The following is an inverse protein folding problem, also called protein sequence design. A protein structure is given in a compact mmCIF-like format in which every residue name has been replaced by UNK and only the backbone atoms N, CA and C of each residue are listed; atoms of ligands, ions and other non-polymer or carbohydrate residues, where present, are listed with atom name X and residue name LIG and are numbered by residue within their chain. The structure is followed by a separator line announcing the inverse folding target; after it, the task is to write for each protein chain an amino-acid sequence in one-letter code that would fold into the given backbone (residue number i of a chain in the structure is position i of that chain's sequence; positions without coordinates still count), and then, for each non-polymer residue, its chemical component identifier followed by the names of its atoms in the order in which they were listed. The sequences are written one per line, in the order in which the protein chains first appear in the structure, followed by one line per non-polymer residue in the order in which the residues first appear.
data_IF_083672434000
#
_entry.id   IF_083672434000
#
_cell.length_a   1.000
_cell.length_b   1.000
_cell.length_c   1.000
_cell.angle_alpha   90.00
_cell.angle_beta   90.00
_cell.angle_gamma   90.00
#
_symmetry.space_group_name_H-M   'P 1'
#
loop_
_entity.id
_entity.type
_entity.pdbx_description
1 polymer ?
#
# COMPACT_ATOMS: atom_id res chain seq x y z
N UNK A 1 -27.69 -52.15 -46.88
CA UNK A 1 -27.37 -51.04 -46.50
C UNK A 1 -26.42 -51.19 -44.86
N UNK A 2 -25.72 -50.54 -45.33
CA UNK A 2 -24.37 -50.79 -44.00
C UNK A 2 -24.16 -49.50 -43.92
N UNK A 3 -24.43 -48.27 -43.08
CA UNK A 3 -23.75 -46.98 -42.90
C UNK A 3 -22.89 -47.06 -41.84
N UNK A 4 -21.88 -47.08 -41.54
CA UNK A 4 -20.93 -47.05 -41.00
C UNK A 4 -20.56 -45.26 -40.51
N UNK A 5 -21.50 -45.23 -39.18
CA UNK A 5 -21.23 -43.92 -38.46
C UNK A 5 -19.80 -44.06 -37.80
N UNK A 6 -18.11 -43.35 -38.14
CA UNK A 6 -16.91 -43.21 -37.55
C UNK A 6 -17.28 -41.79 -36.89
N UNK A 7 -17.12 -42.31 -35.45
CA UNK A 7 -17.09 -41.44 -34.43
C UNK A 7 -15.95 -40.18 -34.69
N UNK A 8 -16.13 -38.75 -35.14
CA UNK A 8 -14.98 -38.08 -35.56
C UNK A 8 -14.74 -37.08 -33.92
N UNK A 9 -13.78 -37.54 -32.83
CA UNK A 9 -12.83 -37.18 -31.99
C UNK A 9 -13.30 -35.69 -31.85
N UNK A 10 -13.59 -35.08 -30.67
CA UNK A 10 -13.89 -33.86 -30.06
C UNK A 10 -12.49 -33.17 -29.89
N UNK A 11 -12.13 -31.89 -30.70
CA UNK A 11 -11.35 -31.12 -30.40
C UNK A 11 -11.75 -30.01 -29.27
N UNK A 12 -11.01 -30.18 -28.45
CA UNK A 12 -10.75 -29.47 -27.05
C UNK A 12 -9.38 -29.03 -27.38
N UNK A 13 -9.20 -27.79 -27.95
CA UNK A 13 -8.76 -26.57 -28.14
C UNK A 13 -9.01 -25.92 -26.54
N UNK A 14 -8.66 -26.46 -26.08
CA UNK A 14 -8.78 -24.97 -25.11
C UNK A 14 -7.43 -24.03 -24.68
N UNK A 15 -7.37 -23.17 -25.33
CA UNK A 15 -6.73 -22.18 -25.22
C UNK A 15 -6.46 -21.34 -23.67
N UNK A 16 -5.28 -21.96 -23.65
CA UNK A 16 -5.06 -20.60 -22.10
C UNK A 16 -5.62 -19.82 -21.69
N UNK A 17 -6.40 -19.36 -21.33
CA UNK A 17 -7.44 -17.81 -20.99
C UNK A 17 -6.03 -17.03 -20.72
N UNK A 18 -5.35 -16.44 -21.54
CA UNK A 18 -4.52 -15.43 -20.77
C UNK A 18 -5.22 -14.50 -20.17
N UNK A 19 -4.79 -14.59 -18.98
CA UNK A 19 -5.25 -13.20 -17.89
C UNK A 19 -5.11 -11.93 -18.52
N UNK A 20 -6.06 -11.00 -18.66
CA UNK A 20 -6.01 -9.56 -19.09
C UNK A 20 -4.60 -9.28 -18.76
N UNK A 21 -3.27 -8.84 -19.50
CA UNK A 21 -2.20 -8.17 -19.42
C UNK A 21 -2.65 -7.08 -18.64
N UNK A 22 -2.77 -6.80 -17.11
CA UNK A 22 -3.02 -5.39 -16.35
C UNK A 22 -1.75 -5.05 -16.72
N UNK A 23 -2.11 -3.52 -17.47
CA UNK A 23 -0.85 -2.92 -17.59
C UNK A 23 -0.05 -2.25 -16.35
N UNK A 24 0.68 -3.07 -16.15
CA UNK A 24 1.65 -2.97 -14.94
C UNK A 24 3.04 -1.97 -15.41
N UNK A 25 2.77 -0.68 -15.56
CA UNK A 25 3.88 -0.06 -15.42
C UNK A 25 4.30 0.11 -13.89
N UNK A 26 5.82 0.00 -14.00
CA UNK A 26 6.23 -0.19 -12.87
C UNK A 26 6.43 0.74 -12.01
N UNK A 27 5.73 1.08 -11.37
CA UNK A 27 5.73 2.11 -10.33
C UNK A 27 6.94 2.20 -9.10
N UNK A 28 7.65 1.25 -8.99
CA UNK A 28 9.15 1.28 -7.73
C UNK A 28 9.72 -0.13 -8.59
N UNK A 29 11.58 0.79 -8.20
CA UNK A 29 12.59 -0.03 -8.50
C UNK A 29 12.13 -1.62 -7.86
N UNK A 30 11.43 -1.86 -7.02
CA UNK A 30 11.38 -2.97 -6.05
C UNK A 30 10.80 -3.66 -7.24
N UNK A 31 9.08 -3.29 -7.53
CA UNK A 31 8.19 -3.82 -8.38
C UNK A 31 8.85 -4.67 -9.92
N UNK A 32 10.13 -3.54 -10.39
CA UNK A 32 10.71 -3.52 -11.45
C UNK A 32 11.18 -5.27 -11.50
N UNK A 33 12.45 -5.40 -10.66
CA UNK A 33 13.09 -6.42 -10.01
C UNK A 33 11.88 -7.96 -10.05
N UNK A 34 11.01 -7.38 -9.44
CA UNK A 34 9.79 -8.50 -9.02
C UNK A 34 9.31 -8.94 -10.81
N UNK A 35 9.34 -8.04 -11.19
CA UNK A 35 8.98 -8.25 -13.39
C UNK A 35 10.21 -8.28 -13.94
N UNK A 36 11.54 -8.48 -13.70
CA UNK A 36 12.28 -8.74 -14.91
C UNK A 36 12.52 -10.46 -14.28
N UNK A 37 12.92 -10.53 -12.96
CA UNK A 37 12.91 -11.55 -12.14
C UNK A 37 11.44 -12.72 -12.91
N UNK A 38 10.38 -12.64 -13.03
CA UNK A 38 9.21 -13.22 -13.28
C UNK A 38 9.63 -13.40 -14.90
N UNK A 39 10.13 -12.55 -16.06
CA UNK A 39 10.35 -12.88 -17.40
C UNK A 39 11.79 -13.43 -16.83
N UNK A 40 12.58 -13.48 -16.50
CA UNK A 40 14.15 -14.44 -16.89
C UNK A 40 13.87 -15.55 -15.86
N UNK A 41 12.83 -16.01 -15.39
CA UNK A 41 12.81 -17.36 -14.50
C UNK A 41 12.52 -18.38 -15.41
N UNK A 42 13.40 -19.52 -15.44
CA UNK A 42 13.22 -20.37 -15.95
C UNK A 42 13.34 -22.04 -15.60
N UNK A 43 12.05 -22.59 -15.76
CA UNK A 43 12.31 -23.85 -14.78
C UNK A 43 13.16 -24.99 -15.15
N UNK A 44 13.92 -25.65 -15.12
CA UNK A 44 14.76 -27.03 -15.63
C UNK A 44 13.35 -28.42 -15.82
N UNK A 45 13.32 -28.81 -16.80
CA UNK A 45 11.97 -29.96 -17.10
C UNK A 45 13.18 -30.99 -16.52
N UNK A 46 13.01 -31.93 -16.46
CA UNK A 46 13.48 -33.49 -15.71
C UNK A 46 12.67 -34.31 -16.87
N UNK A 47 13.72 -35.20 -17.20
CA UNK A 47 14.01 -36.72 -18.73
C UNK A 47 12.43 -36.80 -18.32
N UNK A 48 11.79 -37.48 -17.49
CA UNK A 48 10.36 -37.86 -17.03
C UNK A 48 9.13 -37.11 -16.84
N UNK A 49 8.76 -36.18 -17.18
CA UNK A 49 6.99 -35.93 -16.84
C UNK A 49 7.16 -34.74 -15.59
N UNK A 50 8.12 -34.34 -15.45
CA UNK A 50 8.33 -33.36 -13.98
C UNK A 50 8.77 -32.19 -13.93
N UNK A 51 9.18 -31.26 -13.18
CA UNK A 51 9.93 -29.84 -13.17
C UNK A 51 11.11 -30.66 -11.81
N UNK A 52 12.12 -29.74 -11.73
CA UNK A 52 13.32 -30.53 -10.53
C UNK A 52 12.67 -29.62 -9.35
N UNK A 53 11.97 -29.88 -8.45
CA UNK A 53 10.65 -29.48 -7.14
C UNK A 53 11.99 -28.96 -6.33
N UNK A 54 13.68 -29.39 -6.27
CA UNK A 54 14.65 -28.60 -5.43
C UNK A 54 14.81 -27.52 -6.24
N UNK A 55 14.89 -26.98 -7.60
CA UNK A 55 15.12 -25.91 -8.05
C UNK A 55 13.94 -24.70 -8.37
N UNK A 56 12.65 -25.52 -8.23
CA UNK A 56 11.38 -24.67 -8.16
C UNK A 56 11.19 -24.10 -6.74
N UNK A 57 11.47 -25.12 -5.77
CA UNK A 57 11.74 -24.32 -4.18
C UNK A 57 12.82 -23.36 -4.39
N UNK A 58 13.42 -23.43 -4.61
CA UNK A 58 14.95 -22.59 -4.55
C UNK A 58 14.33 -21.08 -4.89
N UNK A 59 13.55 -21.12 -6.54
CA UNK A 59 13.18 -19.83 -7.18
C UNK A 59 12.02 -19.76 -6.22
N UNK A 60 10.86 -20.19 -5.72
CA UNK A 60 10.14 -19.61 -5.14
C UNK A 60 10.52 -19.23 -3.47
N UNK A 61 11.48 -19.79 -3.30
CA UNK A 61 12.14 -18.49 -2.13
C UNK A 61 12.46 -17.45 -2.54
N UNK A 62 13.83 -17.53 -3.71
CA UNK A 62 13.79 -16.09 -4.03
C UNK A 62 13.25 -15.01 -4.56
N UNK A 63 11.85 -15.87 -5.12
CA UNK A 63 10.77 -14.60 -5.51
C UNK A 63 10.14 -14.30 -4.03
N UNK A 64 9.53 -15.14 -3.03
CA UNK A 64 9.26 -14.70 -1.73
C UNK A 64 10.51 -13.72 -1.25
N UNK A 65 11.42 -13.45 -1.24
CA UNK A 65 12.71 -12.95 -0.54
C UNK A 65 12.73 -11.56 -1.67
N UNK A 66 12.35 -11.46 -2.58
CA UNK A 66 12.22 -10.03 -3.49
C UNK A 66 10.93 -9.27 -3.35
N UNK A 67 9.61 -10.22 -3.29
CA UNK A 67 8.74 -10.00 -2.90
C UNK A 67 8.14 -9.19 -1.36
N UNK A 68 8.46 -9.73 -0.31
CA UNK A 68 8.63 -9.39 1.12
C UNK A 68 9.79 -8.13 1.11
N UNK A 69 10.86 -8.04 0.69
CA UNK A 69 11.70 -6.72 0.13
C UNK A 69 10.99 -5.27 -0.08
N UNK A 70 10.19 -5.85 -1.61
CA UNK A 70 9.55 -4.96 -2.02
C UNK A 70 8.17 -4.04 -1.02
N UNK A 71 7.53 -5.20 -0.41
CA UNK A 71 6.58 -5.00 0.32
C UNK A 71 6.74 -4.33 1.93
N UNK A 72 8.02 -4.59 2.19
CA UNK A 72 8.38 -3.72 3.06
C UNK A 72 9.01 -2.01 2.76
N UNK A 73 9.06 -2.29 1.17
CA UNK A 73 9.85 -0.71 1.19
C UNK A 73 8.65 0.26 1.06
N UNK A 74 7.31 -0.32 0.45
CA UNK A 74 6.10 0.01 0.19
C UNK A 74 5.36 0.54 1.16
N UNK A 75 5.88 -0.23 2.91
CA UNK A 75 4.68 0.05 4.20
C UNK A 75 5.77 1.23 4.60
N UNK A 76 7.27 0.91 5.02
CA UNK A 76 7.70 2.00 4.84
C UNK A 76 7.76 3.34 4.29
N UNK A 77 7.19 3.40 3.19
CA UNK A 77 6.96 4.67 2.13
C UNK A 77 5.45 5.24 2.67
N UNK A 78 4.68 4.38 2.93
CA UNK A 78 3.02 4.62 3.49
C UNK A 78 3.25 5.10 4.68
N UNK A 79 4.23 4.24 5.53
CA UNK A 79 4.45 5.23 6.92
C UNK A 79 5.07 6.27 7.55
N UNK A 80 6.11 6.55 6.60
CA UNK A 80 6.58 7.84 6.59
C UNK A 80 5.33 8.91 5.94
N UNK A 81 4.62 8.74 5.03
CA UNK A 81 3.62 9.46 4.31
C UNK A 81 2.33 9.92 5.49
N UNK A 82 2.25 8.89 5.91
CA UNK A 82 1.34 8.69 6.86
C UNK A 82 1.52 9.42 8.61
N UNK A 83 2.97 9.48 9.01
CA UNK A 83 3.33 10.17 10.01
C UNK A 83 3.56 11.51 9.39
N UNK A 84 3.83 11.87 8.21
CA UNK A 84 3.72 13.49 8.20
C UNK A 84 3.13 14.07 8.05
N UNK A 85 1.62 13.34 7.42
CA UNK A 85 0.21 13.85 7.57
C UNK A 85 -0.37 14.07 8.86
N UNK A 86 -0.05 13.10 9.64
CA UNK A 86 -0.31 13.17 11.28
C UNK A 86 0.33 14.40 11.93
N UNK A 87 1.58 14.94 11.89
CA UNK A 87 2.55 15.37 12.05
C UNK A 87 1.79 16.93 11.68
N UNK A 88 1.54 17.26 10.41
CA UNK A 88 0.38 18.20 9.93
C UNK A 88 -0.62 18.72 10.59
N UNK A 89 -1.36 17.63 10.62
CA UNK A 89 -2.99 17.77 11.77
C UNK A 89 -2.49 18.14 12.99
N UNK A 90 -1.43 17.46 13.79
CA UNK A 90 -1.46 17.46 14.96
C UNK A 90 -0.86 19.09 15.32
N UNK A 91 0.00 20.02 14.35
CA UNK A 91 0.35 20.80 14.17
C UNK A 91 -0.61 22.29 14.11
N UNK A 92 -1.46 21.72 13.45
CA UNK A 92 -2.59 22.39 12.91
C UNK A 92 -3.62 22.62 14.31
N UNK A 93 -3.77 21.63 15.38
CA UNK A 93 -4.54 21.04 16.28
C UNK A 93 -3.96 22.35 17.15
N UNK A 94 -2.49 21.83 17.07
CA UNK A 94 -1.55 22.50 18.93
C UNK A 94 -1.62 24.25 18.05
N UNK A 95 -1.72 24.79 17.20
CA UNK A 95 -1.92 26.18 16.96
C UNK A 95 -3.36 26.50 17.04
N UNK A 96 -4.65 25.73 16.86
CA UNK A 96 -5.91 26.21 17.12
C UNK A 96 -5.91 26.39 19.38
N UNK A 97 -5.47 25.14 19.55
CA UNK A 97 -5.79 25.10 20.84
C UNK A 97 -5.03 26.29 21.72
N UNK A 98 -3.86 26.40 21.28
CA UNK A 98 -3.02 27.79 21.66
C UNK A 98 -3.54 28.88 21.57
N UNK A 99 -4.26 29.26 20.35
CA UNK A 99 -5.21 30.07 19.90
C UNK A 99 -6.57 30.54 21.00
N UNK A 100 -7.33 29.32 21.05
CA UNK A 100 -8.25 29.17 22.36
C UNK A 100 -7.89 29.60 23.59
N UNK A 101 -6.71 29.13 24.04
CA UNK A 101 -5.67 29.74 25.37
C UNK A 101 -5.79 30.67 25.71
N UNK A 102 -5.24 31.40 24.77
CA UNK A 102 -4.83 32.95 24.59
C UNK A 102 -6.52 34.07 24.60
N UNK A 103 -7.03 33.24 24.16
CA UNK A 103 -8.24 34.12 23.81
C UNK A 103 -9.32 34.28 24.64
N UNK A 104 -9.59 33.03 26.31
CA UNK A 104 -9.55 33.03 27.26
C UNK A 104 -8.77 33.68 28.74
N UNK A 105 -7.82 33.37 28.38
CA UNK A 105 -6.87 34.65 29.32
C UNK A 105 -6.77 35.90 29.13
N UNK A 106 -7.31 36.80 28.14
CA UNK A 106 -7.34 37.82 27.41
C UNK A 106 -8.68 38.72 27.62
N UNK A 107 -9.75 37.37 27.83
CA UNK A 107 -11.21 37.92 28.47
C UNK A 107 -10.90 37.98 30.12
N UNK A 108 -10.46 36.91 30.76
CA UNK A 108 -10.43 36.85 31.92
C UNK A 108 -9.26 38.58 32.45
N UNK A 109 -8.44 38.40 32.42
CA UNK A 109 -7.55 39.90 32.25
C UNK A 109 -8.93 41.57 32.32
N UNK A 110 -9.82 41.34 31.21
CA UNK A 110 -10.57 42.23 31.42
C UNK A 110 -11.55 42.34 32.20
N UNK A 111 -11.89 41.40 32.99
CA UNK A 111 -12.73 41.29 33.68
C UNK A 111 -12.34 41.65 35.50
N UNK A 112 -11.40 41.33 35.99
CA UNK A 112 -10.39 41.86 36.99
C UNK A 112 -10.39 43.65 36.89
N UNK A 113 -10.60 44.25 35.58
CA UNK A 113 -10.40 45.91 35.68
C UNK A 113 -11.81 46.49 35.92
N UNK A 114 -12.87 45.86 35.77
CA UNK A 114 -13.82 46.09 35.95
C UNK A 114 -14.38 46.37 37.35
N UNK A 115 -14.08 45.58 38.07
CA UNK A 115 -14.18 45.21 39.78
C UNK A 115 -12.86 46.38 40.68
N UNK A 116 -12.30 47.16 40.07
CA UNK A 116 -11.85 48.18 40.73
C UNK A 116 -12.04 49.35 40.46
N UNK A 117 -12.85 49.80 39.76
CA UNK A 117 -12.92 51.12 39.28
C UNK A 117 -14.85 51.69 39.98
N UNK A 118 -15.71 50.74 40.82
CA UNK A 118 -16.49 50.75 41.30
C UNK A 118 -17.22 51.58 42.81
N UNK A 119 -15.57 52.42 43.58
CA UNK A 119 -15.66 52.25 44.96
C UNK A 119 -14.79 53.81 44.98
N UNK A 120 -15.78 54.75 44.71
CA UNK A 120 -15.14 55.72 44.91
C UNK A 120 -16.97 56.88 44.82
N UNK A 121 -17.10 57.83 45.33
CA UNK A 121 -17.96 59.41 45.40
C UNK A 121 -19.46 58.90 45.70
N UNK A 122 -19.31 58.63 47.26
CA UNK A 122 -20.37 58.99 47.89
C UNK A 122 -19.92 59.78 48.68
N UNK A 123 -20.22 61.48 48.53
CA UNK A 123 -20.09 62.86 49.81
C UNK A 123 -20.97 63.72 49.22
#
# INVERSE_FOLDING_TARGET
MKEKKTAKKGSRNAQPERLPETNTKALNHEQEKLRQWFQEVKFRKVLFGGVDEIQLWKKLEELNQIYETSLSAERARYDALLADHQRSCNAVIRKYKKLAESRNTGQDAGKEKADSSGEEVRG
#
